data_IF_352034347328
#
_entry.id   IF_352034347328
#
_cell.length_a   1.000
_cell.length_b   1.000
_cell.length_c   1.000
_cell.angle_alpha   90.00
_cell.angle_beta   90.00
_cell.angle_gamma   90.00
#
_symmetry.space_group_name_H-M   'P 1'
#
loop_
_entity.id
_entity.type
_entity.pdbx_description
1 polymer ?
#
# COMPACT_ATOMS: atom_id res chain seq x y z
N UNK A 1 -0.61 -25.40 8.23
CA UNK A 1 0.07 -24.74 7.35
C UNK A 1 -0.06 -23.22 7.16
N UNK A 2 0.96 -21.89 7.43
CA UNK A 2 1.25 -20.97 7.63
C UNK A 2 1.37 -20.02 6.65
N UNK A 3 0.22 -19.45 6.46
CA UNK A 3 -0.07 -18.11 5.61
C UNK A 3 0.39 -16.92 5.78
N UNK A 4 1.18 -16.43 5.03
CA UNK A 4 1.85 -14.77 5.08
C UNK A 4 0.95 -13.59 4.77
N UNK A 5 0.54 -12.68 4.87
CA UNK A 5 0.13 -11.62 4.71
C UNK A 5 1.39 -10.83 3.76
N UNK A 6 0.93 -10.51 2.56
CA UNK A 6 1.91 -9.39 1.97
C UNK A 6 1.15 -8.14 1.26
N UNK A 7 1.84 -7.22 2.23
CA UNK A 7 1.02 -5.75 2.02
C UNK A 7 2.80 -4.56 1.34
N UNK A 8 2.00 -3.82 0.29
CA UNK A 8 3.03 -2.88 0.44
C UNK A 8 2.24 -1.80 -0.74
N UNK A 9 2.28 -0.52 -0.20
CA UNK A 9 2.31 0.73 -0.66
C UNK A 9 2.06 0.74 -2.07
N UNK A 10 3.35 0.55 -2.78
CA UNK A 10 3.45 0.53 -4.26
C UNK A 10 3.04 -1.31 -4.88
N UNK A 11 3.08 -0.97 -6.38
CA UNK A 11 2.73 -2.41 -6.78
C UNK A 11 4.44 -2.69 -7.16
N UNK A 12 5.49 -2.01 -7.64
CA UNK A 12 6.89 -2.24 -7.66
C UNK A 12 7.81 -3.03 -6.22
N UNK A 13 7.09 -2.72 -5.33
CA UNK A 13 7.92 -2.96 -3.57
C UNK A 13 6.72 -4.21 -3.50
N UNK A 14 5.60 -4.63 -3.85
CA UNK A 14 4.58 -5.78 -3.96
C UNK A 14 5.13 -7.26 -4.54
N UNK A 15 5.31 -6.81 -5.90
CA UNK A 15 6.40 -7.51 -7.08
C UNK A 15 7.66 -7.93 -6.54
N UNK A 16 8.66 -7.34 -5.68
CA UNK A 16 9.85 -7.46 -5.21
C UNK A 16 9.75 -8.45 -4.45
N UNK A 17 8.79 -8.27 -3.18
CA UNK A 17 8.76 -8.99 -2.52
C UNK A 17 7.93 -10.44 -2.92
N UNK A 18 7.36 -10.20 -3.84
CA UNK A 18 6.46 -11.73 -3.99
C UNK A 18 7.13 -12.44 -4.69
N UNK A 19 8.16 -12.66 -5.55
CA UNK A 19 9.39 -12.76 -6.18
C UNK A 19 10.54 -13.15 -5.44
N UNK A 20 10.82 -12.42 -4.20
CA UNK A 20 11.57 -13.18 -3.27
C UNK A 20 10.59 -14.04 -2.60
N UNK A 21 9.46 -14.14 -2.29
CA UNK A 21 8.58 -15.20 -1.86
C UNK A 21 8.65 -16.67 -2.59
N UNK A 22 8.51 -16.09 -3.71
CA UNK A 22 8.22 -17.58 -4.97
C UNK A 22 9.49 -18.20 -5.11
N UNK A 23 10.70 -17.56 -4.98
CA UNK A 23 12.38 -18.03 -5.00
C UNK A 23 12.30 -18.90 -3.75
N UNK A 24 11.81 -18.33 -2.36
CA UNK A 24 11.59 -19.26 -1.61
C UNK A 24 10.68 -20.31 -0.92
N UNK A 25 9.77 -20.50 -2.19
CA UNK A 25 8.84 -21.88 -2.36
C UNK A 25 7.80 -21.42 -1.78
N UNK A 26 6.88 -20.02 -1.92
CA UNK A 26 5.64 -19.63 -1.66
C UNK A 26 4.89 -19.63 -2.74
N UNK A 27 3.85 -19.83 -2.85
CA UNK A 27 2.71 -19.98 -3.73
C UNK A 27 1.93 -18.69 -3.22
N UNK A 28 1.04 -18.45 -4.51
CA UNK A 28 -0.30 -17.61 -4.13
C UNK A 28 -1.27 -18.27 -3.57
N UNK A 29 -2.04 -17.94 -2.64
CA UNK A 29 -3.21 -18.08 -1.60
C UNK A 29 -4.60 -17.25 -2.45
N UNK A 30 -3.82 -15.87 -2.87
CA UNK A 30 -5.00 -15.04 -3.51
C UNK A 30 -4.55 -13.85 -4.38
N UNK A 31 -4.57 -13.64 -5.23
CA UNK A 31 -4.54 -12.88 -6.21
C UNK A 31 -3.78 -11.59 -5.94
N UNK A 32 -2.53 -10.63 -6.31
CA UNK A 32 -2.67 -9.52 -5.84
C UNK A 32 -3.88 -8.18 -5.91
N UNK A 33 -3.97 -8.20 -4.75
CA UNK A 33 -5.27 -6.98 -4.79
C UNK A 33 -5.07 -5.66 -4.31
N UNK A 34 -5.69 -4.54 -5.15
CA UNK A 34 -5.62 -2.61 -4.45
C UNK A 34 -6.67 -2.82 -4.00
N UNK A 35 -5.88 -2.68 -2.72
CA UNK A 35 -6.74 -1.84 -1.47
C UNK A 35 -6.64 -0.35 -1.10
N UNK A 36 -7.78 0.10 -1.29
CA UNK A 36 -7.71 1.64 -1.13
C UNK A 36 -7.74 2.08 0.52
N UNK A 37 -6.85 2.84 0.57
CA UNK A 37 -7.51 3.04 2.16
C UNK A 37 -8.02 4.57 2.13
N UNK A 38 -9.04 4.88 2.62
CA UNK A 38 -9.96 6.06 3.17
C UNK A 38 -9.41 6.78 4.01
N UNK A 39 -8.77 7.65 2.86
CA UNK A 39 -9.17 9.21 3.67
C UNK A 39 -8.24 9.58 5.06
N UNK A 40 -7.04 9.82 4.82
CA UNK A 40 -6.63 10.89 5.93
C UNK A 40 -6.89 12.06 5.69
N UNK A 41 -7.55 13.39 6.30
CA UNK A 41 -7.47 14.48 5.88
C UNK A 41 -6.45 15.23 6.26
N UNK A 42 -5.49 15.61 6.35
CA UNK A 42 -4.39 15.86 6.06
C UNK A 42 -4.89 17.73 6.68
N UNK A 43 -4.96 18.24 7.89
CA UNK A 43 -5.23 19.71 8.25
C UNK A 43 -3.77 19.69 8.57
N UNK A 44 -3.19 20.55 7.75
CA UNK A 44 -2.21 21.32 7.58
C UNK A 44 -2.38 22.68 7.16
N UNK A 45 -1.87 22.91 8.90
CA UNK A 45 -1.76 24.25 9.26
C UNK A 45 -0.47 25.12 8.80
N UNK A 46 -0.59 25.37 7.61
CA UNK A 46 0.77 26.36 6.90
C UNK A 46 0.76 28.09 7.55
N UNK A 47 1.21 28.24 8.69
CA UNK A 47 1.58 29.70 8.57
C UNK A 47 2.30 30.23 7.24
N UNK A 48 1.62 30.37 6.71
CA UNK A 48 1.67 31.54 5.31
C UNK A 48 1.37 32.88 5.52
N UNK A 49 2.52 33.92 4.94
CA UNK A 49 2.33 34.93 5.46
C UNK A 49 1.81 35.58 3.93
N UNK A 50 0.57 35.61 3.93
CA UNK A 50 0.01 36.29 2.96
C UNK A 50 -1.47 35.99 2.48
N UNK A 51 -2.18 36.85 2.01
CA UNK A 51 -3.95 37.57 2.60
C UNK A 51 -4.59 36.49 2.18
N UNK A 52 -4.67 35.72 1.32
CA UNK A 52 -5.11 34.92 1.01
C UNK A 52 -5.52 33.56 1.60
N UNK A 53 -6.16 32.60 2.60
CA UNK A 53 -5.94 31.34 3.14
C UNK A 53 -7.11 30.47 1.39
N UNK A 54 -5.56 30.26 0.60
CA UNK A 54 -6.19 29.00 0.00
C UNK A 54 -6.01 27.87 0.74
N UNK A 55 -7.06 27.04 1.16
CA UNK A 55 -7.19 25.81 1.43
C UNK A 55 -7.02 24.34 0.48
N UNK A 56 -5.73 23.83 0.33
CA UNK A 56 -4.97 22.88 -0.36
C UNK A 56 -5.54 21.61 -0.08
N UNK A 57 -7.08 21.60 -0.29
CA UNK A 57 -7.71 19.86 0.57
C UNK A 57 -6.92 19.13 -1.01
N UNK A 58 -5.70 18.30 0.00
CA UNK A 58 -4.78 17.23 -1.27
C UNK A 58 -5.72 16.02 -0.77
N UNK A 59 -6.11 15.33 -1.74
CA UNK A 59 -6.79 14.04 -1.52
C UNK A 59 -5.65 13.40 -1.46
N UNK A 60 -4.77 12.46 -0.88
CA UNK A 60 -4.22 11.50 -1.07
C UNK A 60 -4.98 10.07 -1.00
N UNK A 61 -4.37 9.65 -2.42
CA UNK A 61 -5.32 8.43 -2.28
C UNK A 61 -4.39 7.60 -2.35
N UNK A 62 -3.95 6.71 -0.55
CA UNK A 62 -2.94 5.83 -0.48
C UNK A 62 -3.55 4.41 -0.83
N UNK A 63 -3.14 4.62 -2.06
CA UNK A 63 -3.31 2.77 -2.59
C UNK A 63 -2.54 1.55 -2.24
N UNK A 64 -2.79 0.73 -1.28
CA UNK A 64 -1.24 -0.32 -1.12
C UNK A 64 -1.88 -1.70 -1.72
N UNK A 65 -1.32 -2.80 -2.22
CA UNK A 65 -1.68 -3.44 -2.37
C UNK A 65 -1.25 -5.05 -1.37
N UNK A 66 -2.34 -6.05 -1.64
CA UNK A 66 -2.25 -7.02 -0.39
C UNK A 66 -2.33 -8.10 -1.89
N UNK A 67 -1.48 -9.35 -0.97
CA UNK A 67 -1.75 -11.17 -1.72
C UNK A 67 -2.12 -11.52 0.08
N UNK A 68 -1.85 -12.43 -0.25
CA UNK A 68 -1.55 -14.16 0.60
C UNK A 68 -0.63 -15.03 -0.43
N UNK A 69 0.36 -15.39 0.58
CA UNK A 69 0.87 -16.69 -0.28
C UNK A 69 0.94 -17.59 1.14
N UNK A 70 1.82 -18.95 1.02
CA UNK A 70 1.46 -20.00 1.38
C UNK A 70 2.47 -20.64 1.52
N UNK A 71 3.62 -21.07 2.07
CA UNK A 71 4.58 -21.73 1.34
C UNK A 71 4.16 -23.56 1.40
N UNK A 72 5.06 -23.76 -0.32
CA UNK A 72 4.80 -25.24 -0.78
C UNK A 72 5.91 -25.71 -0.98
N UNK A 73 5.98 -26.68 -0.12
CA UNK A 73 7.17 -27.23 0.65
C UNK A 73 7.33 -28.38 -1.17
#
# INVERSE_FOLDING_TARGET
>A
MFKIPVRRGSMKEMLIAVCDLEKRGYDYVTPIKRVYRAERTFHHEGNFKGRDKVRFTGMEDSVSYECWMKKVN
#
